data_IF_187803380444
#
_entry.id   IF_187803380444
#
_cell.length_a   1.000
_cell.length_b   1.000
_cell.length_c   1.000
_cell.angle_alpha   90.00
_cell.angle_beta   90.00
_cell.angle_gamma   90.00
#
_symmetry.space_group_name_H-M   'P 1'
#
loop_
_entity.id
_entity.type
_entity.pdbx_description
1 polymer ?
#
# COMPACT_ATOMS: atom_id res chain seq x y z
N UNK A 1 -27.93 -5.18 14.47
CA UNK A 1 -28.62 -6.50 14.73
C UNK A 1 -27.87 -7.44 15.67
N UNK A 2 -29.07 -7.37 16.50
CA UNK A 2 -28.52 -8.24 18.07
C UNK A 2 -27.35 -9.27 17.70
N UNK A 3 -26.35 -9.62 17.83
CA UNK A 3 -25.86 -11.03 17.94
C UNK A 3 -25.17 -11.68 16.45
N UNK A 4 -25.53 -10.75 15.80
CA UNK A 4 -24.91 -10.86 14.60
C UNK A 4 -23.79 -10.45 14.28
N UNK A 5 -22.30 -10.62 13.64
CA UNK A 5 -20.86 -9.90 13.38
C UNK A 5 -21.43 -9.32 12.33
N UNK A 6 -20.66 -8.32 12.05
CA UNK A 6 -20.83 -7.95 10.48
C UNK A 6 -19.39 -7.73 9.95
N UNK A 7 -19.04 -8.01 8.75
CA UNK A 7 -18.03 -8.75 8.24
C UNK A 7 -17.39 -7.60 7.74
N UNK A 8 -18.20 -5.89 6.94
CA UNK A 8 -17.57 -5.09 6.91
C UNK A 8 -17.41 -4.34 8.10
N UNK A 9 -17.97 -4.80 9.00
CA UNK A 9 -17.31 -3.84 10.39
C UNK A 9 -16.09 -4.42 10.72
N UNK A 10 -15.90 -5.64 11.02
CA UNK A 10 -14.64 -6.16 11.49
C UNK A 10 -14.05 -6.00 10.16
N UNK A 11 -13.74 -5.64 9.26
CA UNK A 11 -12.41 -5.61 7.77
C UNK A 11 -12.33 -3.98 8.21
N UNK A 12 -13.38 -3.00 8.67
CA UNK A 12 -13.20 -1.49 8.55
C UNK A 12 -11.76 -1.28 9.91
N UNK A 13 -12.74 -1.81 10.61
CA UNK A 13 -11.66 -1.84 12.91
C UNK A 13 -10.71 -2.27 12.08
N UNK A 14 -10.17 -3.36 12.08
CA UNK A 14 -9.25 -4.04 11.94
C UNK A 14 -8.08 -3.18 10.75
N UNK A 15 -8.51 -2.34 9.95
CA UNK A 15 -8.08 -1.59 8.70
C UNK A 15 -7.66 -0.47 9.40
N UNK A 16 -8.29 0.05 10.46
CA UNK A 16 -8.04 1.13 11.27
C UNK A 16 -6.49 1.06 12.42
N UNK A 17 -6.71 0.04 12.76
CA UNK A 17 -6.09 -0.44 14.07
C UNK A 17 -4.56 -0.85 12.35
N UNK A 18 -4.34 -1.29 11.71
CA UNK A 18 -3.26 -1.35 10.97
C UNK A 18 -2.78 0.08 10.55
N UNK A 19 -3.46 1.24 10.35
CA UNK A 19 -3.46 2.08 10.05
C UNK A 19 -2.92 2.54 11.23
N UNK A 20 -3.01 2.68 12.02
CA UNK A 20 -2.89 3.06 13.35
C UNK A 20 -1.36 2.72 13.55
N UNK A 21 -1.06 1.46 13.82
CA UNK A 21 0.30 1.32 13.78
C UNK A 21 1.34 1.81 12.45
N UNK A 22 0.57 1.56 11.30
CA UNK A 22 1.74 2.49 10.45
C UNK A 22 2.14 3.95 10.82
N UNK A 23 0.71 4.75 11.31
CA UNK A 23 1.16 6.30 11.54
C UNK A 23 2.35 6.14 12.36
N UNK A 24 2.15 5.53 13.54
CA UNK A 24 3.21 5.44 15.00
C UNK A 24 4.59 5.22 14.12
N UNK A 25 4.88 4.82 13.19
CA UNK A 25 6.24 4.23 12.74
C UNK A 25 6.91 4.82 11.56
N UNK A 26 5.86 5.84 10.87
CA UNK A 26 6.12 6.40 9.96
C UNK A 26 6.93 7.77 10.38
N UNK A 27 5.99 8.56 11.41
CA UNK A 27 6.79 9.70 12.02
C UNK A 27 8.31 9.27 11.95
N UNK A 28 8.66 8.29 12.52
CA UNK A 28 10.37 8.15 12.70
C UNK A 28 10.93 8.03 11.60
N UNK A 29 10.15 7.86 10.29
CA UNK A 29 10.76 7.45 9.07
C UNK A 29 11.65 9.06 8.71
N UNK A 30 10.31 9.93 8.33
CA UNK A 30 10.31 11.05 7.65
C UNK A 30 9.72 12.33 8.56
N UNK A 31 10.39 12.76 9.52
CA UNK A 31 9.57 13.32 10.22
C UNK A 31 9.04 14.73 9.84
N UNK A 32 9.04 14.73 8.57
CA UNK A 32 8.27 16.14 7.78
C UNK A 32 7.47 16.03 6.36
N UNK A 33 6.72 14.78 6.26
CA UNK A 33 6.09 14.49 4.92
C UNK A 33 4.96 15.61 5.23
N UNK A 34 4.89 15.90 3.97
CA UNK A 34 3.79 16.92 3.25
C UNK A 34 2.25 15.86 3.17
N UNK A 35 2.50 14.71 3.55
CA UNK A 35 1.43 13.59 3.85
C UNK A 35 1.82 12.33 3.97
N UNK A 36 1.06 11.42 3.88
CA UNK A 36 1.41 10.17 4.51
C UNK A 36 2.75 9.00 3.80
N UNK A 37 3.56 8.69 4.43
CA UNK A 37 4.50 8.00 3.58
C UNK A 37 3.39 6.80 3.60
N UNK A 38 3.31 6.27 1.91
CA UNK A 38 2.58 5.10 1.40
C UNK A 38 3.87 3.90 1.34
N UNK A 39 4.16 3.30 2.22
CA UNK A 39 5.27 2.01 2.62
C UNK A 39 4.35 1.19 1.66
N UNK A 40 3.72 0.76 1.16
CA UNK A 40 2.82 -0.22 0.57
C UNK A 40 3.33 -0.22 -0.73
N UNK A 41 2.99 1.32 -1.21
CA UNK A 41 3.47 2.02 -2.70
C UNK A 41 4.75 2.10 -3.07
N UNK A 42 5.34 2.53 -2.15
CA UNK A 42 7.18 2.04 -2.25
C UNK A 42 7.73 0.86 -2.15
N UNK A 43 7.15 -0.01 -1.53
CA UNK A 43 7.89 -1.49 -1.40
C UNK A 43 7.07 -1.98 -3.17
N UNK A 44 6.21 -1.45 -3.10
CA UNK A 44 5.90 -2.05 -4.44
C UNK A 44 6.50 -1.75 -5.65
N UNK A 45 6.39 -0.19 -5.37
CA UNK A 45 7.29 0.25 -6.91
C UNK A 45 8.87 0.09 -6.93
N UNK A 46 9.27 -0.21 -5.34
CA UNK A 46 10.89 -1.21 -5.63
C UNK A 46 10.42 -2.75 -6.01
N UNK A 47 9.96 -3.03 -5.77
CA UNK A 47 9.65 -4.59 -6.13
C UNK A 47 9.62 -4.77 -7.60
N UNK A 48 9.33 -3.79 -8.43
CA UNK A 48 9.16 -3.46 -9.76
C UNK A 48 9.91 -2.75 -10.68
N UNK A 49 10.58 -2.35 -10.06
CA UNK A 49 11.77 -1.27 -10.54
C UNK A 49 12.26 -1.79 -11.63
N UNK A 50 11.89 -2.93 -12.15
CA UNK A 50 12.98 -3.46 -13.27
C UNK A 50 11.90 -3.55 -14.94
N UNK A 51 10.73 -2.70 -14.39
CA UNK A 51 9.64 -2.83 -15.45
C UNK A 51 9.09 -1.06 -15.31
N UNK A 52 8.61 -0.96 -16.47
CA UNK A 52 7.79 0.37 -16.46
C UNK A 52 6.22 0.31 -15.70
N UNK A 53 6.18 1.03 -14.79
CA UNK A 53 5.08 1.04 -13.79
C UNK A 53 4.37 2.43 -13.90
N UNK A 54 3.26 2.22 -14.82
CA UNK A 54 2.32 3.30 -14.35
C UNK A 54 1.28 3.59 -13.25
N UNK A 55 0.05 4.86 -13.47
CA UNK A 55 -0.48 4.99 -12.56
C UNK A 55 -1.83 3.98 -12.79
N UNK A 56 -1.83 3.27 -13.90
CA UNK A 56 -2.68 2.32 -14.37
C UNK A 56 -2.62 0.83 -13.28
N UNK A 57 -1.44 0.69 -13.59
CA UNK A 57 -1.06 -0.70 -12.61
C UNK A 57 -0.90 -0.40 -10.77
N UNK A 58 -0.74 0.52 -10.35
CA UNK A 58 -0.80 0.95 -9.26
C UNK A 58 -2.50 1.22 -9.14
N UNK A 59 -2.97 1.73 -9.71
CA UNK A 59 -4.76 1.49 -9.16
C UNK A 59 -5.05 -0.02 -9.88
N UNK A 60 -4.68 -0.97 -10.64
CA UNK A 60 -5.34 -2.13 -10.17
C UNK A 60 -4.47 -3.30 -9.43
N UNK A 61 -3.55 -3.00 -8.61
CA UNK A 61 -2.80 -3.54 -8.03
C UNK A 61 -3.62 -3.37 -6.49
N UNK A 62 -3.68 -2.13 -6.32
CA UNK A 62 -4.16 -1.80 -4.55
C UNK A 62 -5.79 -1.80 -5.04
N UNK A 63 -6.28 -1.84 -5.56
CA UNK A 63 -7.95 -1.57 -6.27
C UNK A 63 -8.50 -0.16 -5.61
N UNK A 64 -7.66 0.66 -6.05
CA UNK A 64 -8.31 2.15 -5.61
C UNK A 64 -8.11 2.83 -7.15
N UNK A 65 -9.22 4.17 -6.48
CA UNK A 65 -9.83 4.50 -7.50
C UNK A 65 -8.82 5.99 -8.47
N UNK A 66 -9.28 6.35 -9.86
CA UNK A 66 -8.12 6.91 -10.14
C UNK A 66 -8.20 8.11 -9.40
N UNK A 67 -9.34 8.67 -8.89
CA UNK A 67 -8.85 10.08 -7.84
C UNK A 67 -8.27 9.67 -6.86
N UNK A 68 -7.88 8.68 -6.32
CA UNK A 68 -7.32 7.73 -4.79
C UNK A 68 -5.36 8.43 -5.30
N UNK A 69 -5.68 7.08 -6.68
CA UNK A 69 -4.30 6.67 -6.92
C UNK A 69 -3.63 8.75 -7.30
N UNK A 70 -4.39 9.36 -7.86
CA UNK A 70 -4.13 10.27 -8.53
C UNK A 70 -3.67 11.20 -7.08
N UNK A 71 -4.48 11.28 -6.46
CA UNK A 71 -4.02 12.34 -5.05
C UNK A 71 -2.94 12.03 -4.85
N UNK A 72 -2.37 10.51 -3.89
CA UNK A 72 -1.53 9.80 -3.25
C UNK A 72 -0.34 9.90 -4.23
N UNK A 73 -0.30 9.86 -5.25
CA UNK A 73 0.99 10.03 -6.44
C UNK A 73 1.59 11.35 -6.28
N UNK A 74 0.96 12.23 -6.41
CA UNK A 74 0.69 13.53 -6.30
C UNK A 74 1.50 13.85 -4.78
N UNK A 75 1.22 13.70 -3.91
CA UNK A 75 1.74 13.66 -2.56
C UNK A 75 3.01 13.05 -2.58
N UNK A 76 2.99 11.58 -2.87
CA UNK A 76 4.33 10.76 -3.00
C UNK A 76 5.54 12.14 -4.03
N UNK A 77 4.94 12.68 -4.76
CA UNK A 77 5.99 13.18 -5.67
C UNK A 77 6.06 14.59 -5.09
N UNK A 78 5.31 15.25 -4.61
CA UNK A 78 5.61 16.68 -3.86
C UNK A 78 6.66 16.34 -2.44
N UNK A 79 6.22 15.65 -1.97
CA UNK A 79 7.36 14.48 -0.94
C UNK A 79 8.72 14.52 -1.38
N UNK A 80 9.02 14.05 -3.09
CA UNK A 80 10.19 13.57 -2.95
C UNK A 80 10.38 12.32 -3.05
N UNK A 81 9.58 11.32 -2.96
CA UNK A 81 9.60 9.64 -3.00
C UNK A 81 9.53 9.45 -4.58
N UNK A 82 8.80 9.87 -5.44
CA UNK A 82 8.51 9.19 -6.91
C UNK A 82 9.00 10.66 -7.21
N UNK A 83 9.16 10.35 -8.91
CA UNK A 83 9.19 11.05 -9.89
C UNK A 83 7.95 10.40 -11.29
N UNK A 84 7.38 11.40 -12.07
CA UNK A 84 6.79 10.71 -13.00
C UNK A 84 7.59 11.03 -14.16
N UNK A 85 7.68 10.24 -15.28
CA UNK A 85 8.72 10.52 -15.96
C UNK A 85 8.34 10.07 -17.80
N UNK A 86 8.45 10.92 -18.83
CA UNK A 86 7.41 10.55 -20.23
C UNK A 86 8.26 9.47 -20.60
N UNK A 87 7.80 8.34 -20.81
CA UNK A 87 8.03 7.28 -22.06
C UNK A 87 8.44 7.55 -23.19
N UNK A 88 9.35 6.91 -24.42
CA UNK A 88 10.22 7.17 -25.15
C UNK A 88 8.47 7.06 -26.23
N UNK A 89 8.58 8.11 -27.03
CA UNK A 89 7.00 8.20 -27.99
C UNK A 89 5.68 8.50 -27.36
N UNK A 90 5.54 9.19 -26.16
CA UNK A 90 4.17 9.32 -25.65
C UNK A 90 4.43 10.61 -24.47
N UNK A 91 4.58 11.49 -24.64
CA UNK A 91 4.59 12.46 -23.40
C UNK A 91 3.51 12.42 -22.89
N UNK A 92 2.18 11.42 -22.97
CA UNK A 92 1.26 12.05 -22.31
C UNK A 92 1.54 10.71 -21.19
N UNK A 93 2.22 9.81 -21.31
CA UNK A 93 2.04 8.36 -20.38
C UNK A 93 3.87 8.30 -20.16
N UNK A 94 2.87 8.99 -18.83
CA UNK A 94 4.00 9.01 -17.72
C UNK A 94 4.31 6.91 -16.76
N UNK A 95 6.00 7.28 -16.91
CA UNK A 95 6.02 5.99 -16.09
C UNK A 95 6.30 6.43 -14.49
N UNK A 96 5.90 5.60 -13.24
CA UNK A 96 6.52 5.78 -11.88
C UNK A 96 7.41 5.66 -11.79
N UNK A 97 9.13 6.37 -11.55
CA UNK A 97 10.27 6.07 -10.32
C UNK A 97 10.21 6.62 -9.19
N UNK A 98 11.09 5.44 -8.41
CA UNK A 98 11.44 5.97 -7.23
C UNK A 98 12.77 7.08 -7.23
N UNK A 99 12.83 7.81 -6.28
CA UNK A 99 13.67 8.55 -5.90
C UNK A 99 14.90 7.78 -5.07
N UNK A 100 16.06 8.51 -5.29
CA UNK A 100 17.11 8.00 -4.24
C UNK A 100 16.46 8.06 -2.60
N UNK A 101 15.95 9.59 -2.29
CA UNK A 101 15.04 9.09 -1.15
C UNK A 101 14.44 8.23 -0.43
N UNK A 102 13.65 7.51 -1.90
CA UNK A 102 12.96 6.85 -1.50
C UNK A 102 13.47 5.14 -1.34
N UNK A 103 14.34 5.39 -2.41
CA UNK A 103 15.74 4.10 -2.36
C UNK A 103 16.53 3.78 -1.11
N UNK A 104 16.56 4.76 -0.29
CA UNK A 104 16.73 4.98 1.26
C UNK A 104 16.46 4.60 2.74
N UNK A 105 14.64 5.17 2.65
CA UNK A 105 13.85 4.83 3.48
C UNK A 105 13.42 3.17 3.27
N UNK A 106 13.63 2.74 1.78
CA UNK A 106 12.95 1.12 1.94
C UNK A 106 13.18 -0.03 2.72
N UNK A 107 14.26 0.47 2.74
CA UNK A 107 15.00 -0.44 4.32
C UNK A 107 14.25 -0.65 5.73
N UNK A 108 13.72 0.71 5.88
CA UNK A 108 12.99 0.72 6.96
C UNK A 108 11.36 0.79 7.11
N UNK A 109 11.08 0.95 5.30
CA UNK A 109 9.77 0.52 5.16
C UNK A 109 9.37 -1.32 5.65
N UNK A 110 10.36 -2.05 4.78
CA UNK A 110 10.87 -3.53 5.06
C UNK A 110 10.76 -4.03 6.13
N UNK A 111 11.15 -3.24 7.30
CA UNK A 111 11.42 -3.83 8.45
C UNK A 111 9.72 -3.23 9.05
N UNK A 112 9.02 -2.37 8.98
CA UNK A 112 8.01 -1.73 9.24
C UNK A 112 6.87 -2.98 8.79
N UNK A 113 6.78 -3.01 7.63
CA UNK A 113 5.81 -4.05 7.03
C UNK A 113 6.26 -5.40 7.60
N UNK A 114 7.45 -5.94 7.49
CA UNK A 114 7.83 -7.25 8.21
C UNK A 114 7.30 -7.24 9.99
N UNK A 115 7.22 -6.38 10.16
CA UNK A 115 6.99 -6.46 11.58
C UNK A 115 5.81 -6.61 12.25
N UNK A 116 4.87 -5.50 11.24
CA UNK A 116 3.57 -5.42 11.47
C UNK A 116 2.89 -6.64 11.01
N UNK A 117 3.26 -7.69 9.91
CA UNK A 117 2.70 -8.78 9.51
C UNK A 117 3.12 -10.05 10.92
N UNK A 118 4.27 -9.85 11.34
CA UNK A 118 4.63 -10.79 12.13
C UNK A 118 3.76 -10.77 13.25
N UNK A 119 3.08 -9.49 14.08
CA UNK A 119 2.70 -8.94 14.86
C UNK A 119 1.24 -9.80 14.40
N UNK A 120 0.46 -9.22 13.19
CA UNK A 120 -0.88 -9.70 12.61
C UNK A 120 -1.06 -11.32 12.65
N UNK A 121 0.51 -11.91 12.45
CA UNK A 121 0.27 -13.63 12.10
C UNK A 121 0.36 -13.99 13.68
N UNK A 122 0.56 -13.36 14.88
CA UNK A 122 0.83 -14.27 15.93
C UNK A 122 -0.67 -14.84 16.60
N UNK A 123 0.10 -15.78 16.99
CA UNK A 123 -1.24 -16.60 17.91
C UNK A 123 -2.19 -17.67 16.21
N UNK A 124 -1.66 -17.68 15.30
CA UNK A 124 -2.29 -17.95 14.18
C UNK A 124 -1.92 -19.19 13.31
N UNK A 125 -2.43 -20.01 13.17
CA UNK A 125 -2.46 -21.49 12.72
C UNK A 125 -1.84 -21.58 11.09
N UNK A 126 -0.97 -22.17 10.40
CA UNK A 126 -1.03 -22.27 9.16
C UNK A 126 -2.36 -22.44 8.24
N UNK A 127 -2.97 -23.14 9.37
CA UNK A 127 -4.84 -23.17 8.48
C UNK A 127 -5.36 -22.17 8.71
N UNK A 128 -5.79 -21.32 9.98
CA UNK A 128 -6.02 -20.18 9.83
C UNK A 128 -5.86 -19.35 8.95
N UNK A 129 -4.45 -18.76 8.47
CA UNK A 129 -3.75 -18.25 7.69
C UNK A 129 -4.63 -18.52 6.46
N UNK A 130 -4.38 -19.67 6.18
CA UNK A 130 -4.60 -20.38 4.32
C UNK A 130 -6.11 -20.12 4.22
N UNK A 131 -7.19 -20.08 5.30
CA UNK A 131 -7.91 -19.88 5.19
C UNK A 131 -8.63 -18.24 4.85
N UNK A 132 -7.69 -17.45 6.05
CA UNK A 132 -7.55 -16.01 6.29
C UNK A 132 -7.82 -15.56 4.46
N UNK A 133 -7.11 -16.16 3.75
CA UNK A 133 -6.48 -15.77 2.29
C UNK A 133 -7.31 -16.29 1.54
N UNK A 134 -7.94 -17.61 1.33
CA UNK A 134 -8.82 -18.26 0.62
C UNK A 134 -10.33 -17.32 0.74
N UNK A 135 -10.71 -16.95 2.30
CA UNK A 135 -11.92 -16.13 2.83
C UNK A 135 -11.70 -14.33 1.87
N UNK A 136 -10.74 -14.05 2.14
CA UNK A 136 -10.49 -12.96 1.28
C UNK A 136 -10.27 -12.63 0.21
N UNK A 137 -9.93 -13.95 -0.31
CA UNK A 137 -9.82 -13.55 -2.33
C UNK A 137 -11.44 -13.82 -2.52
N UNK A 138 -12.58 -14.57 -1.97
CA UNK A 138 -14.02 -14.69 -1.87
C UNK A 138 -14.08 -13.26 -1.69
N UNK A 139 -13.57 -12.55 -0.75
CA UNK A 139 -14.59 -11.30 -0.12
C UNK A 139 -14.33 -10.55 -1.66
N UNK A 140 -13.29 -10.04 -2.05
CA UNK A 140 -12.88 -9.04 -3.17
C UNK A 140 -13.69 -9.68 -4.68
N UNK A 141 -13.44 -10.84 -4.60
CA UNK A 141 -14.56 -11.38 -5.99
C UNK A 141 -15.99 -10.67 -6.00
N UNK A 142 -16.44 -11.04 -4.60
CA UNK A 142 -17.75 -10.40 -4.40
C UNK A 142 -18.03 -9.03 -4.45
N UNK A 143 -16.94 -8.19 -4.07
CA UNK A 143 -16.67 -6.30 -4.34
C UNK A 143 -16.94 -6.08 -5.50
N UNK A 144 -16.24 -6.92 -6.56
CA UNK A 144 -15.62 -6.77 -7.58
C UNK A 144 -16.62 -7.42 -8.62
N UNK A 145 -17.47 -7.94 -8.51
CA UNK A 145 -18.93 -8.62 -9.56
C UNK A 145 -19.70 -7.74 -9.61
#
# INVERSE_FOLDING_TARGET
MQGEKDVGFEIRTLSNLIRRDVERNIANMDPKPNGRIHGWAINYFYENRDRDIFQKDFEEKFSIRRSTASNMLKLMEKDGYIKRVSVENDARLKKIVLTDKAVKIHTEICKDIAAREKKLRKGLTDEELEAFFRITEKLKNNMEG
#
